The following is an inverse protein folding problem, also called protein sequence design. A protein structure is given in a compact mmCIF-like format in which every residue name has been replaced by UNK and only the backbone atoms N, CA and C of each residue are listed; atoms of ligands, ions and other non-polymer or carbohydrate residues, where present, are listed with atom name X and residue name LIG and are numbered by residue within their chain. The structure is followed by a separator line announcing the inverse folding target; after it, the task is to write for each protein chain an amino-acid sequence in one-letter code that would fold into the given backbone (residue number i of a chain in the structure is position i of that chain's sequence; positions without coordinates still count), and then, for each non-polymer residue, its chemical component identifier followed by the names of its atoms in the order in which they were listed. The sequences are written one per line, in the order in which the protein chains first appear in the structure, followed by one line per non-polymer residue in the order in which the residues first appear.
data_IF_323541973861
#
_entry.id   IF_323541973861
#
_cell.length_a   1.000
_cell.length_b   1.000
_cell.length_c   1.000
_cell.angle_alpha   90.00
_cell.angle_beta   90.00
_cell.angle_gamma   90.00
#
_symmetry.space_group_name_H-M   'P 1'
#
loop_
_entity.id
_entity.type
_entity.pdbx_description
1 polymer ?
#
# COMPACT_ATOMS: atom_id res chain seq x y z
N UNK A 1 -7.09 -4.89 12.72
CA UNK A 1 -6.90 -3.98 12.00
C UNK A 1 -6.95 -4.57 11.18
N UNK A 2 -7.68 -4.19 10.02
CA UNK A 2 -7.70 -4.94 8.50
C UNK A 2 -7.91 -3.77 7.81
N UNK A 3 -6.07 -3.94 7.21
CA UNK A 3 -6.31 -2.36 5.82
C UNK A 3 -6.64 -3.48 4.69
N UNK A 4 -6.90 -2.27 3.72
CA UNK A 4 -6.88 -2.75 2.30
C UNK A 4 -5.92 -2.11 1.39
N UNK A 5 -5.43 -2.61 -0.06
CA UNK A 5 -4.59 -2.95 -1.16
C UNK A 5 -5.31 -2.82 -2.34
N UNK A 6 -5.51 -1.72 -2.95
CA UNK A 6 -6.20 -2.13 -4.47
C UNK A 6 -5.31 -1.39 -5.43
N UNK A 7 -5.20 -1.91 -6.26
CA UNK A 7 -4.61 -1.30 -7.49
C UNK A 7 -5.86 -0.74 -8.55
N UNK A 8 -5.17 0.39 -9.28
CA UNK A 8 -6.47 1.28 -10.30
C UNK A 8 -5.60 1.10 -12.02
N UNK A 9 -6.11 1.46 -12.37
CA UNK A 9 -5.48 2.04 -14.02
C UNK A 9 -6.92 2.83 -14.72
N UNK A 10 -6.22 4.26 -14.85
CA UNK A 10 -7.24 5.33 -15.90
C UNK A 10 -6.52 5.46 -17.06
N UNK A 11 -6.77 5.38 -18.30
CA UNK A 11 -5.92 5.39 -19.49
C UNK A 11 -4.36 4.60 -19.12
N UNK A 12 -3.91 5.77 -19.65
CA UNK A 12 -2.01 5.20 -19.34
C UNK A 12 -1.89 5.76 -18.26
N UNK A 13 -2.13 5.39 -17.10
CA UNK A 13 -1.83 5.49 -15.68
C UNK A 13 -2.69 4.35 -14.70
N UNK A 14 -1.94 4.22 -14.35
CA UNK A 14 -2.21 3.05 -12.29
C UNK A 14 -1.87 4.24 -11.40
N UNK A 15 -2.51 3.73 -10.60
CA UNK A 15 -2.18 3.39 -8.80
C UNK A 15 -1.78 2.13 -7.82
N UNK A 16 -1.64 2.50 -7.12
CA UNK A 16 -1.70 1.53 -5.50
C UNK A 16 -2.88 2.37 -4.66
N UNK A 17 -3.92 2.09 -4.48
CA UNK A 17 -4.59 3.15 -3.19
C UNK A 17 -5.02 2.27 -2.21
N UNK A 18 -4.08 2.52 -0.59
CA UNK A 18 -4.32 2.06 0.36
C UNK A 18 -5.33 2.43 1.49
N UNK A 19 -6.25 1.75 2.44
CA UNK A 19 -7.39 2.00 2.73
C UNK A 19 -7.14 1.52 4.16
N UNK A 20 -7.00 2.42 5.47
CA UNK A 20 -6.28 1.99 6.63
C UNK A 20 -7.92 1.72 7.13
N UNK A 21 -7.37 0.72 7.77
CA UNK A 21 -8.75 -0.17 8.65
C UNK A 21 -9.07 1.08 10.36
N UNK A 22 -10.17 0.94 10.33
CA UNK A 22 -10.45 1.79 11.72
C UNK A 22 -10.91 0.91 12.72
N UNK A 23 -10.74 -1.27 12.23
CA UNK A 23 -11.01 -1.95 13.57
C UNK A 23 -12.70 -2.28 13.58
N UNK A 24 -13.53 -1.81 12.31
CA UNK A 24 -15.09 -1.63 12.63
C UNK A 24 -15.58 -2.40 11.78
N UNK A 25 -15.30 -2.74 10.73
CA UNK A 25 -15.67 -3.25 9.36
C UNK A 25 -15.27 -2.30 8.44
N UNK A 26 -14.99 -0.69 9.12
CA UNK A 26 -14.84 0.68 7.90
C UNK A 26 -13.40 1.12 7.60
N UNK A 27 -13.33 1.93 6.74
CA UNK A 27 -12.03 2.17 5.98
C UNK A 27 -11.69 3.87 6.04
N UNK A 28 -10.87 4.31 6.26
CA UNK A 28 -10.34 5.41 6.49
C UNK A 28 -10.61 5.98 4.96
N UNK A 29 -10.25 7.44 4.40
CA UNK A 29 -10.12 7.55 3.18
C UNK A 29 -8.54 6.98 2.50
N UNK A 30 -8.63 6.79 1.28
CA UNK A 30 -7.85 6.30 0.63
C UNK A 30 -6.81 6.79 0.33
N UNK A 31 -5.27 6.59 0.25
CA UNK A 31 -4.32 7.31 -0.17
C UNK A 31 -4.04 6.45 -1.60
N UNK A 32 -3.80 7.22 -2.48
CA UNK A 32 -2.87 7.06 -3.80
C UNK A 32 -1.82 7.03 -3.67
N UNK A 33 -1.12 5.87 -4.35
CA UNK A 33 0.30 6.39 -4.99
C UNK A 33 0.17 6.17 -6.59
N UNK A 34 0.49 6.96 -6.88
CA UNK A 34 0.38 7.00 -8.61
C UNK A 34 1.23 5.96 -9.24
N UNK A 35 1.07 5.38 -10.64
CA UNK A 35 2.46 4.59 -11.11
C UNK A 35 2.02 4.52 -12.56
N UNK A 36 2.75 4.07 -13.76
CA UNK A 36 2.19 4.10 -14.89
C UNK A 36 1.63 2.66 -14.88
N UNK A 37 1.13 2.35 -16.42
CA UNK A 37 0.09 1.12 -16.52
C UNK A 37 0.31 -0.22 -15.86
N UNK A 38 -0.66 -0.97 -15.99
CA UNK A 38 -0.63 -2.22 -15.32
C UNK A 38 0.10 -1.84 -13.91
N UNK A 39 -0.44 -1.68 -13.04
CA UNK A 39 0.03 -1.66 -11.55
C UNK A 39 -0.01 -3.29 -11.10
N UNK A 40 1.19 -3.90 -10.47
CA UNK A 40 1.19 -4.94 -9.80
C UNK A 40 1.74 -4.74 -8.66
N UNK A 41 1.18 -5.55 -6.86
CA UNK A 41 1.44 -5.02 -6.09
C UNK A 41 2.36 -6.54 -5.47
N UNK A 42 3.24 -6.33 -4.28
CA UNK A 42 3.25 -7.47 -3.37
C UNK A 42 3.34 -6.93 -2.01
N UNK A 43 3.11 -7.49 -1.24
CA UNK A 43 2.99 -7.71 0.14
C UNK A 43 4.37 -8.53 0.96
N UNK A 44 5.29 -7.73 1.61
CA UNK A 44 6.32 -8.42 2.17
C UNK A 44 7.08 -7.45 3.46
N UNK A 45 7.95 -7.51 4.55
CA UNK A 45 8.81 -6.77 5.24
C UNK A 45 10.04 -6.81 4.35
N UNK A 46 10.25 -5.64 3.73
CA UNK A 46 11.01 -5.29 2.88
C UNK A 46 12.29 -4.66 3.53
N UNK A 47 12.53 -3.85 4.05
CA UNK A 47 13.02 -3.38 5.20
C UNK A 47 13.09 -3.81 6.08
N UNK A 48 13.07 -4.79 6.94
CA UNK A 48 13.49 -5.37 8.33
C UNK A 48 12.77 -4.85 9.55
N UNK A 49 11.85 -4.06 9.22
CA UNK A 49 11.55 -3.32 10.69
C UNK A 49 9.93 -4.61 11.42
N UNK A 50 9.91 -4.86 10.46
CA UNK A 50 8.98 -6.00 11.30
C UNK A 50 6.66 -5.64 10.92
N UNK A 51 6.89 -4.36 10.12
CA UNK A 51 5.88 -4.33 9.25
C UNK A 51 5.93 -4.71 7.73
N UNK A 52 4.49 -4.80 7.23
CA UNK A 52 4.33 -5.32 6.18
C UNK A 52 4.18 -3.67 5.21
N UNK A 53 5.41 -4.00 4.30
CA UNK A 53 5.64 -2.66 3.69
C UNK A 53 4.81 -3.21 1.94
N UNK A 54 4.64 -2.77 1.07
CA UNK A 54 4.68 -2.54 -0.88
C UNK A 54 5.22 -2.08 -1.85
N UNK A 55 5.72 -3.69 -2.37
CA UNK A 55 6.39 -2.99 -3.65
C UNK A 55 4.91 -3.38 -4.68
N UNK A 56 5.43 -2.16 -5.52
CA UNK A 56 4.86 -2.03 -6.52
C UNK A 56 5.67 -1.91 -8.31
N UNK A 57 4.96 -2.11 -9.01
CA UNK A 57 6.17 -1.73 -10.14
C UNK A 57 5.33 -0.95 -11.36
N UNK A 58 6.30 0.62 -11.15
CA UNK A 58 6.26 1.78 -12.46
C UNK A 58 6.37 1.13 -13.50
N UNK A 59 6.03 1.13 -14.59
CA UNK A 59 6.06 0.51 -15.47
C UNK A 59 6.68 -0.46 -16.41
N UNK A 60 7.17 -0.08 -17.47
CA UNK A 60 8.13 -1.78 -18.06
C UNK A 60 10.04 -2.12 -17.42
N UNK A 61 9.93 -1.25 -16.44
CA UNK A 61 11.50 -0.95 -16.52
C UNK A 61 11.43 -0.34 -14.18
N UNK A 62 10.92 -0.26 -13.98
CA UNK A 62 10.97 0.25 -12.25
C UNK A 62 10.35 -0.32 -11.51
N UNK A 63 10.64 -0.44 -10.22
CA UNK A 63 9.68 -0.67 -8.95
C UNK A 63 10.11 -0.03 -7.78
N UNK A 64 9.01 0.24 -7.18
CA UNK A 64 8.74 1.52 -6.10
C UNK A 64 8.66 0.34 -4.87
N UNK A 65 9.26 0.57 -3.46
CA UNK A 65 8.86 -0.02 -2.56
C UNK A 65 8.31 1.45 -1.22
N UNK A 66 7.26 1.34 -1.07
CA UNK A 66 6.21 2.09 -0.08
C UNK A 66 6.65 1.52 1.21
N UNK A 67 7.73 2.13 2.16
CA UNK A 67 7.67 1.80 3.59
C UNK A 67 6.23 1.88 4.80
N UNK A 68 6.37 1.18 4.85
CA UNK A 68 5.13 1.68 5.99
C UNK A 68 5.21 1.97 6.99
N UNK A 69 5.34 3.40 7.33
CA UNK A 69 5.92 3.97 8.62
C UNK A 69 4.47 4.72 9.66
N UNK A 70 3.41 3.83 9.29
CA UNK A 70 2.14 3.86 10.50
C UNK A 70 3.07 3.29 12.06
N UNK A 71 2.88 4.52 13.24
CA UNK A 71 3.45 4.06 14.12
C UNK A 71 2.52 2.80 14.78
N UNK A 72 3.27 1.30 15.26
CA UNK A 72 3.09 0.47 15.35
C UNK A 72 1.73 0.85 16.95
N UNK A 73 0.76 -0.28 16.63
CA UNK A 73 -0.11 0.05 17.52
C UNK A 73 0.07 -0.38 18.86
N UNK A 74 0.45 1.52 19.66
CA UNK A 74 0.84 1.23 20.80
C UNK A 74 -0.68 -0.07 21.56
N UNK A 75 0.86 -1.30 22.40
CA UNK A 75 0.11 -1.99 22.78
C UNK A 75 -0.57 -1.60 23.94
N UNK A 76 -1.83 -1.86 24.04
CA UNK A 76 -2.77 -1.80 25.26
C UNK A 76 -2.25 -1.84 26.09
N UNK A 77 -1.43 -1.49 26.71
CA UNK A 77 -1.31 -1.67 28.17
C UNK A 77 -2.27 -1.99 29.09
#
# INVERSE_FOLDING_TARGET
ILDLVSTFSVQRSGGVAVLLGNGDGTFQPEVDFTTDENPAVAIGDFNGDGKPDIATVNGPSTLSILLNTTPWPKAKK
#
